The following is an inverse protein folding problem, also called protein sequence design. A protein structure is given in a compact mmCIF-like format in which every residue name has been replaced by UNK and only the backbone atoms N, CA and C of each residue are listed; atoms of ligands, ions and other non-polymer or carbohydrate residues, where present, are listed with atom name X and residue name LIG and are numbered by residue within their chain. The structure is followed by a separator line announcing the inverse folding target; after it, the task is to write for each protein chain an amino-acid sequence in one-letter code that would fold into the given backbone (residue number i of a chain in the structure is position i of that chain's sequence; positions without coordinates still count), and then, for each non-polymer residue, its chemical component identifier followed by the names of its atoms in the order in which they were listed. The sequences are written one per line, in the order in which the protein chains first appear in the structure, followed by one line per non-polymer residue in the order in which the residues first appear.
data_IF_878304200850
#
_entry.id   IF_878304200850
#
_cell.length_a   1.000
_cell.length_b   1.000
_cell.length_c   1.000
_cell.angle_alpha   90.00
_cell.angle_beta   90.00
_cell.angle_gamma   90.00
#
_symmetry.space_group_name_H-M   'P 1'
#
loop_
_entity.id
_entity.type
_entity.pdbx_description
1 polymer ?
#
# COMPACT_ATOMS: atom_id res chain seq x y z
N UNK A 1 -20.82 -12.79 -9.82
CA UNK A 1 -21.89 -13.17 -9.36
C UNK A 1 -21.58 -12.65 -7.61
N UNK A 2 -20.29 -12.58 -7.33
CA UNK A 2 -20.05 -12.63 -5.37
C UNK A 2 -20.24 -11.31 -5.06
N UNK A 3 -19.22 -10.46 -5.79
CA UNK A 3 -19.81 -8.78 -5.47
C UNK A 3 -20.82 -8.17 -5.15
N UNK A 4 -21.82 -8.59 -5.89
CA UNK A 4 -23.58 -8.10 -6.06
C UNK A 4 -24.36 -9.11 -4.43
N UNK A 5 -23.61 -10.05 -4.42
CA UNK A 5 -24.42 -10.93 -3.10
C UNK A 5 -24.22 -10.36 -1.75
N UNK A 6 -23.06 -9.44 -1.97
CA UNK A 6 -22.05 -8.66 -0.48
C UNK A 6 -22.71 -7.35 -0.34
N UNK A 7 -23.20 -6.67 -1.29
CA UNK A 7 -23.80 -5.48 -1.13
C UNK A 7 -25.19 -5.58 -0.67
N UNK A 8 -26.16 -7.29 -1.49
CA UNK A 8 -27.68 -6.88 -0.88
C UNK A 8 -27.68 -8.03 0.32
N UNK A 9 -26.46 -7.76 1.33
CA UNK A 9 -26.43 -8.31 2.55
C UNK A 9 -26.41 -10.11 2.96
N UNK A 10 -26.13 -10.36 2.09
CA UNK A 10 -26.41 -12.49 1.84
C UNK A 10 -24.98 -13.26 2.04
N UNK A 11 -23.78 -12.55 2.13
CA UNK A 11 -22.61 -13.24 2.92
C UNK A 11 -21.67 -12.40 3.58
N UNK A 12 -21.62 -12.87 4.58
CA UNK A 12 -21.05 -12.67 6.09
C UNK A 12 -19.19 -12.41 5.72
N UNK A 13 -18.66 -13.68 4.53
CA UNK A 13 -17.33 -13.46 4.38
C UNK A 13 -17.04 -13.83 3.01
N UNK A 14 -16.97 -12.94 2.16
CA UNK A 14 -16.63 -13.44 0.66
C UNK A 14 -15.10 -13.41 0.56
N UNK A 15 -14.68 -14.43 0.09
CA UNK A 15 -13.31 -15.14 -0.34
C UNK A 15 -13.30 -14.51 -1.87
N UNK A 16 -12.20 -13.35 -2.00
CA UNK A 16 -12.11 -13.22 -3.48
C UNK A 16 -10.74 -13.57 -3.98
N UNK A 17 -10.59 -14.46 -5.10
CA UNK A 17 -9.03 -14.73 -6.02
C UNK A 17 -8.60 -14.18 -6.07
N UNK A 18 -8.92 -12.57 -6.60
CA UNK A 18 -8.44 -11.94 -7.77
C UNK A 18 -8.87 -10.07 -7.27
N UNK A 19 -9.84 -10.47 -6.57
CA UNK A 19 -10.53 -9.06 -6.37
C UNK A 19 -10.03 -8.41 -4.59
N UNK A 20 -9.31 -7.30 -4.39
CA UNK A 20 -8.86 -6.51 -3.05
C UNK A 20 -10.00 -5.96 -2.48
N UNK A 21 -11.04 -6.46 -2.12
CA UNK A 21 -12.34 -5.68 -1.14
C UNK A 21 -12.28 -5.54 -0.38
N UNK A 22 -12.51 -3.98 0.01
CA UNK A 22 -12.40 -3.38 1.57
C UNK A 22 -13.99 -3.44 2.11
N UNK A 23 -14.25 -3.44 3.56
CA UNK A 23 -13.43 -4.07 4.40
C UNK A 23 -12.69 -5.09 4.83
N UNK A 24 -12.95 -6.00 4.00
CA UNK A 24 -12.62 -7.39 4.55
C UNK A 24 -10.89 -7.72 4.30
N UNK A 25 -10.60 -7.35 3.02
CA UNK A 25 -9.27 -8.43 2.98
C UNK A 25 -8.05 -7.59 2.05
N UNK A 26 -8.73 -6.19 1.87
CA UNK A 26 -7.60 -4.93 1.19
C UNK A 26 -6.49 -4.91 2.33
N UNK A 27 -6.83 -4.57 3.34
CA UNK A 27 -5.95 -4.23 3.76
C UNK A 27 -4.74 -4.95 4.31
N UNK A 28 -5.44 -6.41 5.09
CA UNK A 28 -4.65 -7.53 5.30
C UNK A 28 -3.58 -8.06 4.14
N UNK A 29 -4.06 -7.94 3.26
CA UNK A 29 -3.47 -8.17 2.04
C UNK A 29 -2.07 -7.45 1.47
N UNK A 30 -2.43 -5.92 1.98
CA UNK A 30 -1.83 -5.03 1.64
C UNK A 30 -0.43 -5.23 2.07
N UNK A 31 -0.66 -4.92 3.68
CA UNK A 31 0.30 -5.48 4.57
C UNK A 31 1.48 -6.80 4.40
N UNK A 32 0.61 -8.22 3.61
CA UNK A 32 1.12 -8.97 3.33
C UNK A 32 2.22 -9.12 2.18
N UNK A 33 1.69 -7.78 1.32
CA UNK A 33 2.41 -7.65 0.09
C UNK A 33 3.86 -6.92 0.81
N UNK A 34 3.39 -6.08 1.55
CA UNK A 34 4.88 -5.05 1.84
C UNK A 34 5.60 -6.01 3.11
N UNK A 35 5.32 -7.01 2.94
CA UNK A 35 5.29 -8.12 4.26
C UNK A 35 7.11 -8.78 3.00
N UNK A 36 6.12 -9.26 2.13
CA UNK A 36 6.57 -10.22 1.24
C UNK A 36 7.90 -9.69 0.83
N UNK A 37 8.30 -8.22 0.21
CA UNK A 37 9.24 -7.47 -0.63
C UNK A 37 10.30 -7.49 0.72
N UNK A 38 9.84 -6.82 1.87
CA UNK A 38 10.51 -7.23 3.29
C UNK A 38 11.47 -8.23 3.22
N UNK A 39 10.71 -9.71 3.27
CA UNK A 39 11.70 -10.40 3.46
C UNK A 39 12.46 -10.69 2.05
N UNK A 40 12.45 -10.40 1.12
CA UNK A 40 12.93 -10.63 -0.32
C UNK A 40 14.20 -9.60 0.20
N UNK A 41 14.15 -8.71 0.30
CA UNK A 41 15.21 -8.14 0.75
C UNK A 41 16.26 -8.28 1.82
N UNK A 42 16.02 -8.21 2.71
CA UNK A 42 16.08 -9.37 3.95
C UNK A 42 16.88 -10.29 3.51
N UNK A 43 16.70 -11.56 2.61
CA UNK A 43 16.96 -11.95 1.61
C UNK A 43 18.22 -12.03 0.87
N UNK A 44 18.47 -10.69 0.41
CA UNK A 44 19.36 -10.36 -0.98
C UNK A 44 19.11 -10.48 -2.10
N UNK A 45 17.42 -10.48 -1.97
CA UNK A 45 16.91 -10.82 -3.37
C UNK A 45 16.24 -9.51 -4.17
N UNK A 46 16.02 -9.40 -5.51
CA UNK A 46 15.63 -7.81 -5.71
C UNK A 46 14.04 -7.94 -5.18
N UNK A 47 13.53 -6.79 -4.71
CA UNK A 47 12.41 -6.11 -4.10
C UNK A 47 12.06 -4.71 -4.37
N UNK A 48 10.98 -4.11 -3.76
CA UNK A 48 10.85 -3.11 -4.63
C UNK A 48 9.05 -2.85 -4.41
N UNK A 49 8.80 -1.45 -4.03
CA UNK A 49 7.51 -1.15 -4.03
C UNK A 49 7.16 -0.25 -4.87
N UNK A 50 5.87 0.10 -5.57
CA UNK A 50 5.67 1.03 -6.31
C UNK A 50 4.41 1.44 -6.04
N UNK A 51 3.71 2.30 -5.74
CA UNK A 51 2.27 2.62 -5.39
C UNK A 51 1.71 3.88 -5.87
N UNK A 52 0.70 4.10 -6.51
CA UNK A 52 -0.40 5.27 -6.87
C UNK A 52 -1.35 5.42 -5.83
N UNK A 53 -1.86 6.00 -5.28
CA UNK A 53 -2.89 6.44 -3.96
C UNK A 53 -3.56 7.89 -4.42
N UNK A 54 -4.31 8.19 -3.79
CA UNK A 54 -4.83 9.83 -3.61
C UNK A 54 -4.33 10.06 -1.88
N UNK A 55 -4.69 9.09 -1.18
CA UNK A 55 -4.32 9.79 0.26
C UNK A 55 -3.45 8.09 0.81
N UNK A 56 -2.61 8.70 1.55
CA UNK A 56 -1.91 7.15 2.58
C UNK A 56 -2.29 7.62 4.19
N UNK A 57 -2.74 7.51 4.58
CA UNK A 57 -3.04 7.37 6.38
C UNK A 57 -3.40 6.80 6.61
N UNK A 58 -3.15 5.03 6.60
CA UNK A 58 -3.88 4.03 7.03
C UNK A 58 -2.25 3.67 8.11
N UNK A 59 -2.24 3.59 9.32
CA UNK A 59 -0.70 3.28 10.28
C UNK A 59 -0.50 1.80 10.04
N UNK A 60 -1.32 0.71 9.78
CA UNK A 60 -0.84 -0.74 10.20
C UNK A 60 -0.21 -0.24 8.37
N UNK A 61 -0.26 0.21 7.38
CA UNK A 61 0.28 0.12 5.63
C UNK A 61 1.69 1.15 6.28
N UNK A 62 1.78 2.28 6.81
CA UNK A 62 2.71 2.98 7.00
C UNK A 62 3.57 2.54 7.71
N UNK A 63 3.03 2.02 8.97
CA UNK A 63 4.49 1.02 9.64
C UNK A 63 5.07 0.05 8.73
N UNK A 64 4.33 -0.83 8.13
CA UNK A 64 4.58 -1.57 6.94
C UNK A 64 5.67 -1.62 6.21
N UNK A 65 5.60 0.02 5.45
CA UNK A 65 6.32 0.64 4.76
C UNK A 65 7.49 1.03 5.12
N UNK A 66 7.66 1.99 6.51
CA UNK A 66 8.77 1.99 7.44
C UNK A 66 9.57 0.75 7.53
N UNK A 67 8.88 -0.19 7.71
CA UNK A 67 9.32 -1.79 8.17
C UNK A 67 10.36 -2.06 7.18
N UNK A 68 9.54 -1.98 5.68
CA UNK A 68 10.52 -2.52 4.76
C UNK A 68 11.65 -1.15 4.20
N UNK A 69 11.48 0.06 4.31
CA UNK A 69 12.58 0.79 4.19
C UNK A 69 13.33 0.07 5.15
N UNK A 70 13.37 0.17 6.09
CA UNK A 70 14.65 -0.21 6.77
C UNK A 70 15.37 -1.69 6.78
N UNK A 71 14.03 -2.58 5.57
CA UNK A 71 15.20 -3.56 5.15
C UNK A 71 16.03 -3.38 4.01
N UNK A 72 16.03 -2.19 3.47
CA UNK A 72 16.59 -2.03 2.54
C UNK A 72 15.60 -1.97 0.75
N UNK A 73 13.91 -1.89 1.21
CA UNK A 73 13.54 -1.86 0.19
C UNK A 73 13.13 -0.63 -0.57
N UNK A 74 13.59 -0.45 -1.99
CA UNK A 74 13.26 0.54 -2.58
C UNK A 74 11.71 0.89 -2.76
N UNK A 75 11.01 2.13 -2.07
CA UNK A 75 9.91 2.25 -2.40
C UNK A 75 9.70 3.60 -3.35
N UNK A 76 8.97 4.06 -4.04
CA UNK A 76 8.54 4.60 -4.85
C UNK A 76 7.02 5.34 -4.90
N UNK A 77 6.53 6.49 -3.91
CA UNK A 77 5.00 6.62 -3.72
C UNK A 77 4.80 7.45 -4.48
N UNK A 78 3.56 7.55 -5.28
CA UNK A 78 2.75 8.68 -5.87
C UNK A 78 1.66 8.73 -4.78
N UNK A 79 1.82 10.35 -4.16
CA UNK A 79 0.70 10.57 -3.62
C UNK A 79 -0.58 12.17 -3.82
N UNK A 80 -1.56 11.49 -4.48
CA UNK A 80 -2.17 13.07 -4.91
C UNK A 80 -2.37 13.61 -3.56
N UNK A 81 -3.75 13.14 -2.38
CA UNK A 81 -3.66 14.02 -1.04
C UNK A 81 -2.82 13.64 0.06
N UNK A 82 -3.77 13.73 0.75
CA UNK A 82 -2.91 13.59 2.04
C UNK A 82 -1.87 12.16 2.44
N UNK A 83 -1.19 12.55 2.90
CA UNK A 83 0.16 11.52 3.37
C UNK A 83 0.96 11.96 4.75
N UNK A 84 0.11 10.94 5.58
CA UNK A 84 0.58 10.93 6.74
C UNK A 84 2.19 10.31 6.82
N UNK A 85 2.69 9.81 6.28
CA UNK A 85 3.58 8.77 6.19
C UNK A 85 5.21 10.36 5.93
N UNK A 86 6.33 9.74 6.22
CA UNK A 86 7.41 11.00 6.43
C UNK A 86 8.25 9.95 5.61
N UNK A 87 8.88 10.68 4.40
CA UNK A 87 9.75 9.63 3.75
C UNK A 87 11.21 10.48 4.26
N UNK A 88 12.32 9.97 4.08
CA UNK A 88 13.66 10.38 4.19
C UNK A 88 14.69 10.55 5.53
N UNK A 89 13.41 10.02 6.50
CA UNK A 89 14.18 9.73 7.92
C UNK A 89 15.28 8.68 8.20
N UNK A 90 15.91 9.13 8.71
CA UNK A 90 17.29 8.23 9.05
C UNK A 90 16.86 7.11 9.76
N UNK A 91 17.19 5.37 9.56
CA UNK A 91 17.05 4.81 9.99
C UNK A 91 15.44 4.38 9.97
N UNK A 92 14.49 4.94 9.40
CA UNK A 92 13.19 4.92 9.50
C UNK A 92 12.73 4.66 8.17
N UNK A 93 12.82 5.47 7.50
CA UNK A 93 12.03 5.36 5.60
C UNK A 93 13.58 6.43 4.61
N UNK A 94 14.51 6.06 5.00
CA UNK A 94 16.03 6.45 4.15
C UNK A 94 15.60 5.92 2.53
N UNK A 95 14.56 4.72 2.46
CA UNK A 95 14.76 4.10 1.13
C UNK A 95 13.34 4.22 0.62
N UNK A 96 12.01 5.52 1.53
CA UNK A 96 11.07 5.71 0.43
C UNK A 96 11.02 7.43 -0.03
N UNK A 97 10.63 7.38 -0.99
CA UNK A 97 10.12 8.35 -2.02
C UNK A 97 8.75 8.88 -2.42
N UNK A 98 8.49 9.89 -1.87
CA UNK A 98 7.04 10.31 -1.65
C UNK A 98 7.17 11.46 -2.95
N UNK A 99 6.68 11.16 -4.33
CA UNK A 99 5.60 12.13 -5.34
C UNK A 99 4.56 13.06 -5.40
N UNK A 100 4.33 13.80 -4.86
CA UNK A 100 2.80 14.65 -5.07
C UNK A 100 2.58 14.72 -7.03
N UNK A 101 1.53 14.17 -7.71
CA UNK A 101 1.00 15.27 -8.52
C UNK A 101 0.10 16.16 -8.54
N UNK A 102 0.42 17.51 -8.45
CA UNK A 102 -0.67 18.31 -8.35
C UNK A 102 -0.63 18.75 -9.91
N UNK A 103 -1.53 18.17 -10.62
CA UNK A 103 -1.74 18.73 -11.65
C UNK A 103 -3.36 19.63 -11.96
N UNK A 104 -3.38 20.33 -13.26
CA UNK A 104 -4.31 20.96 -13.42
C UNK A 104 -5.58 20.53 -13.22
N UNK A 105 -5.56 19.91 -13.77
CA UNK A 105 -6.80 18.62 -13.58
C UNK A 105 -7.02 17.91 -12.26
N UNK A 106 -8.10 17.77 -11.91
CA UNK A 106 -8.57 16.41 -11.02
C UNK A 106 -7.86 14.97 -11.68
N UNK A 107 -6.71 14.49 -11.46
CA UNK A 107 -6.64 13.08 -11.69
C UNK A 107 -7.11 11.88 -11.08
N UNK A 108 -8.26 11.38 -11.89
CA UNK A 108 -9.03 10.15 -11.19
C UNK A 108 -8.55 8.87 -11.44
N UNK A 109 -7.52 8.90 -12.17
CA UNK A 109 -6.63 7.02 -12.47
C UNK A 109 -6.35 6.42 -10.79
N UNK A 110 -6.56 5.29 -10.66
CA UNK A 110 -6.05 4.67 -9.34
C UNK A 110 -5.77 3.45 -10.57
#
# INVERSE_FOLDING_TARGET
GLLFNVLTGNLSKPKFNHLLVAPFDLQRKMVEMINAETAAAKKGKPSGIFAKVNSLVDPLVIDALYRASQAGVPIDLVVRGICCLVPGVPGMSPTIRVRSVLGRFLEHSR
#
